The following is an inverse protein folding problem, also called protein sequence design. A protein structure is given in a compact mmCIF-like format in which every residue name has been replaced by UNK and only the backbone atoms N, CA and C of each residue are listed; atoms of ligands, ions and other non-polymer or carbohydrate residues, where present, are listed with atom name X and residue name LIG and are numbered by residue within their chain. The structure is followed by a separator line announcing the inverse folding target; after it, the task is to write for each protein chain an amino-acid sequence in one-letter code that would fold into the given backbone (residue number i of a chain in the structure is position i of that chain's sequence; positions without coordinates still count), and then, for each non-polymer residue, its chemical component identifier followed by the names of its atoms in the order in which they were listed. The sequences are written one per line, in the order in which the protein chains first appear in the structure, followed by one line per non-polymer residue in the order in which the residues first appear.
data_IF_344534966872
#
_entry.id   IF_344534966872
#
_cell.length_a   1.000
_cell.length_b   1.000
_cell.length_c   1.000
_cell.angle_alpha   90.00
_cell.angle_beta   90.00
_cell.angle_gamma   90.00
#
_symmetry.space_group_name_H-M   'P 1'
#
loop_
_entity.id
_entity.type
_entity.pdbx_description
1 polymer ?
#
# COMPACT_ATOMS: atom_id res chain seq x y z
N UNK A 1 -0.17 -17.62 -35.12
CA UNK A 1 0.95 -16.92 -34.04
C UNK A 1 2.18 -17.61 -34.12
N UNK A 2 3.39 -16.86 -34.56
CA UNK A 2 4.90 -17.81 -34.66
C UNK A 2 4.85 -18.48 -33.26
N UNK A 3 5.56 -19.38 -33.57
CA UNK A 3 5.86 -20.79 -32.21
C UNK A 3 7.36 -20.76 -32.33
N UNK A 4 8.04 -21.35 -31.11
CA UNK A 4 9.19 -21.52 -30.84
C UNK A 4 10.36 -22.18 -31.88
N UNK A 5 9.43 -22.61 -32.86
CA UNK A 5 10.21 -23.49 -33.95
C UNK A 5 10.24 -22.64 -34.95
N UNK A 6 9.58 -21.67 -35.42
CA UNK A 6 9.88 -20.43 -36.02
C UNK A 6 10.72 -19.84 -36.08
N UNK A 7 11.02 -19.35 -34.66
CA UNK A 7 11.77 -18.62 -34.19
C UNK A 7 13.04 -19.08 -34.25
N UNK A 8 13.45 -20.41 -33.96
CA UNK A 8 14.21 -21.03 -33.84
C UNK A 8 14.85 -21.79 -35.57
N UNK A 9 13.92 -21.93 -36.77
CA UNK A 9 14.40 -21.94 -37.92
C UNK A 9 14.89 -20.53 -38.21
N UNK A 10 13.86 -19.34 -38.18
CA UNK A 10 14.70 -17.96 -38.48
C UNK A 10 16.36 -17.86 -37.72
N UNK A 11 16.40 -18.18 -36.83
CA UNK A 11 17.07 -18.05 -35.95
C UNK A 11 18.91 -18.71 -36.28
N UNK A 12 18.35 -19.78 -37.05
CA UNK A 12 19.32 -21.16 -37.24
C UNK A 12 20.20 -21.76 -36.38
N UNK A 13 19.29 -21.76 -35.12
CA UNK A 13 19.63 -22.09 -34.07
C UNK A 13 18.38 -23.21 -33.32
N UNK A 14 18.49 -24.44 -32.93
CA UNK A 14 18.10 -24.74 -32.08
C UNK A 14 16.72 -24.93 -31.27
N UNK A 15 15.35 -25.43 -31.37
CA UNK A 15 14.39 -24.64 -30.31
C UNK A 15 14.79 -24.70 -28.83
N UNK A 16 15.76 -25.72 -28.34
CA UNK A 16 16.38 -25.26 -26.78
C UNK A 16 17.18 -24.24 -26.50
N UNK A 17 17.89 -24.11 -27.93
CA UNK A 17 18.94 -22.61 -28.08
C UNK A 17 18.11 -21.50 -27.58
N UNK A 18 16.57 -21.18 -28.43
CA UNK A 18 15.59 -20.36 -28.23
C UNK A 18 15.53 -20.35 -26.88
N UNK A 19 15.18 -21.77 -26.37
CA UNK A 19 14.57 -21.33 -24.79
C UNK A 19 15.60 -20.93 -23.97
N UNK A 20 16.99 -21.40 -24.29
CA UNK A 20 17.99 -21.00 -23.05
C UNK A 20 18.32 -19.40 -23.54
N UNK A 21 18.35 -18.58 -24.79
CA UNK A 21 18.24 -17.20 -24.60
C UNK A 21 17.46 -17.16 -23.72
N UNK A 22 15.93 -17.55 -24.15
CA UNK A 22 15.13 -16.60 -22.98
C UNK A 22 15.02 -16.39 -21.46
N UNK A 23 15.67 -17.64 -21.54
CA UNK A 23 16.36 -17.54 -19.89
C UNK A 23 17.48 -16.93 -19.37
N UNK A 24 17.71 -15.92 -20.46
CA UNK A 24 19.24 -15.27 -20.31
C UNK A 24 20.69 -16.08 -19.89
N UNK A 25 20.72 -17.26 -20.50
CA UNK A 25 21.39 -18.45 -19.78
C UNK A 25 22.78 -18.08 -20.47
N UNK A 26 23.60 -18.11 -19.78
CA UNK A 26 24.99 -17.56 -19.76
C UNK A 26 26.15 -19.12 -20.83
N UNK A 27 25.44 -19.79 -20.90
CA UNK A 27 25.64 -20.87 -21.61
C UNK A 27 25.84 -20.59 -23.48
N UNK A 28 24.94 -19.55 -23.69
CA UNK A 28 24.84 -19.06 -25.12
C UNK A 28 25.14 -17.46 -25.11
N UNK A 29 26.17 -17.60 -26.36
CA UNK A 29 26.94 -16.71 -26.82
C UNK A 29 26.26 -15.42 -27.21
N UNK A 30 26.41 -14.14 -26.67
CA UNK A 30 25.77 -12.67 -26.84
C UNK A 30 24.96 -12.76 -28.34
N UNK A 31 26.03 -13.02 -29.58
CA UNK A 31 25.86 -12.98 -30.76
C UNK A 31 24.34 -13.78 -31.38
N UNK A 32 24.53 -15.17 -30.57
CA UNK A 32 23.48 -15.96 -30.83
C UNK A 32 22.15 -15.27 -29.99
N UNK A 33 22.16 -14.84 -28.59
CA UNK A 33 20.74 -14.05 -27.98
C UNK A 33 20.45 -12.79 -28.84
N UNK A 34 21.38 -12.09 -29.58
CA UNK A 34 20.85 -11.33 -30.56
C UNK A 34 20.07 -11.62 -31.77
N UNK A 35 20.53 -12.53 -32.26
CA UNK A 35 19.84 -13.62 -33.42
C UNK A 35 18.48 -13.80 -32.97
N UNK A 36 18.92 -14.25 -32.12
CA UNK A 36 17.17 -15.42 -31.75
C UNK A 36 16.34 -13.93 -31.20
N UNK A 37 16.65 -13.36 -30.46
CA UNK A 37 15.86 -11.35 -29.98
C UNK A 37 15.64 -10.96 -31.41
N UNK A 38 16.22 -10.83 -32.48
CA UNK A 38 15.56 -10.34 -33.71
C UNK A 38 14.93 -10.99 -34.71
N UNK A 39 14.86 -12.75 -34.94
CA UNK A 39 13.61 -13.56 -35.03
C UNK A 39 12.59 -13.24 -34.27
N UNK A 40 12.80 -13.17 -33.06
CA UNK A 40 11.07 -12.70 -32.27
C UNK A 40 10.71 -11.82 -32.26
N UNK A 41 11.56 -10.37 -32.36
CA UNK A 41 10.69 -9.02 -33.00
C UNK A 41 10.25 -9.56 -34.43
N UNK A 42 10.97 -9.98 -35.09
CA UNK A 42 10.35 -9.62 -37.02
C UNK A 42 9.60 -10.60 -37.05
N UNK A 43 9.54 -11.99 -36.44
CA UNK A 43 7.91 -12.32 -36.31
C UNK A 43 6.72 -12.56 -35.39
N UNK A 44 6.97 -11.41 -34.41
CA UNK A 44 5.75 -11.00 -33.29
C UNK A 44 6.16 -12.10 -32.55
N UNK A 45 6.90 -12.96 -32.36
CA UNK A 45 6.78 -14.16 -30.97
C UNK A 45 6.54 -13.68 -29.70
N UNK A 46 5.60 -14.20 -28.92
CA UNK A 46 5.66 -14.13 -27.52
C UNK A 46 5.73 -15.35 -26.77
N UNK A 47 6.77 -15.40 -26.25
CA UNK A 47 6.51 -16.16 -25.57
C UNK A 47 5.22 -17.27 -25.08
N UNK A 48 4.65 -18.18 -24.83
CA UNK A 48 3.59 -18.35 -24.19
C UNK A 48 3.33 -18.73 -23.05
N UNK A 49 3.33 -18.21 -22.23
CA UNK A 49 3.19 -18.02 -20.31
C UNK A 49 2.43 -19.67 -20.05
N UNK A 50 1.34 -19.77 -20.40
CA UNK A 50 1.90 -21.42 -20.40
C UNK A 50 2.61 -22.78 -20.24
N UNK A 51 3.35 -22.50 -21.30
CA UNK A 51 4.25 -23.71 -21.73
C UNK A 51 5.45 -23.25 -20.45
N UNK A 52 6.17 -21.51 -19.91
CA UNK A 52 7.05 -21.67 -19.37
C UNK A 52 6.47 -21.70 -18.45
N UNK A 53 5.31 -21.55 -17.97
CA UNK A 53 4.63 -22.23 -16.24
C UNK A 53 5.07 -23.87 -16.07
N UNK A 54 4.37 -24.52 -17.80
CA UNK A 54 4.99 -26.32 -17.31
C UNK A 54 6.47 -26.30 -17.35
N UNK A 55 7.33 -25.70 -17.77
CA UNK A 55 8.69 -25.56 -17.48
C UNK A 55 9.40 -25.15 -16.70
N UNK A 56 8.62 -24.30 -15.57
CA UNK A 56 9.45 -23.80 -14.45
C UNK A 56 8.51 -23.89 -12.96
N UNK A 57 7.33 -24.61 -13.67
CA UNK A 57 6.10 -24.50 -12.15
C UNK A 57 5.83 -23.01 -11.84
N UNK A 58 6.09 -21.58 -12.45
CA UNK A 58 6.00 -20.67 -11.62
C UNK A 58 5.03 -19.97 -13.10
N UNK A 59 4.32 -18.84 -12.64
CA UNK A 59 3.08 -18.22 -13.13
C UNK A 59 3.29 -17.12 -14.22
N UNK A 60 4.41 -16.62 -13.05
CA UNK A 60 4.72 -15.00 -13.39
C UNK A 60 3.96 -13.74 -13.08
N UNK A 61 3.12 -14.25 -12.02
CA UNK A 61 1.78 -13.48 -11.53
C UNK A 61 2.31 -13.55 -9.95
N UNK A 62 2.05 -11.85 -9.20
CA UNK A 62 2.02 -11.35 -8.09
C UNK A 62 0.38 -11.52 -7.67
N UNK A 63 0.03 -12.28 -6.71
CA UNK A 63 -1.60 -12.07 -6.07
C UNK A 63 -1.26 -10.59 -5.19
N UNK A 64 -2.39 -9.82 -5.59
CA UNK A 64 -2.61 -8.27 -4.55
C UNK A 64 -3.77 -8.72 -4.03
N UNK A 65 -3.31 -8.92 -2.47
CA UNK A 65 -4.55 -8.65 -1.59
C UNK A 65 -5.27 -7.49 -0.87
N UNK A 66 -6.53 -6.78 -2.01
CA UNK A 66 -7.27 -6.10 -1.08
C UNK A 66 -7.93 -5.90 0.24
N UNK A 67 -7.81 -4.85 1.33
CA UNK A 67 -8.73 -5.46 2.53
C UNK A 67 -10.32 -5.53 2.24
N UNK A 68 -11.51 -6.20 3.08
CA UNK A 68 -12.46 -6.18 2.89
C UNK A 68 -12.91 -4.97 2.24
N UNK A 69 -13.85 -4.80 1.31
CA UNK A 69 -14.76 -3.85 0.64
C UNK A 69 -15.56 -3.75 1.24
N UNK A 70 -16.04 -4.41 2.14
CA UNK A 70 -17.81 -4.02 2.86
C UNK A 70 -18.53 -2.64 2.01
N UNK A 71 -17.95 -1.20 2.69
CA UNK A 71 -18.63 0.19 2.45
C UNK A 71 -17.65 0.60 1.52
N UNK A 72 -18.56 1.32 0.98
CA UNK A 72 -18.52 2.51 0.02
C UNK A 72 -16.87 3.32 0.24
N UNK A 73 -16.44 3.55 1.69
CA UNK A 73 -15.55 4.33 1.84
C UNK A 73 -14.21 3.49 1.58
N UNK A 74 -14.14 2.42 1.85
CA UNK A 74 -12.95 1.54 1.83
C UNK A 74 -12.84 1.15 0.49
N UNK A 75 -13.96 1.28 -0.75
CA UNK A 75 -13.69 1.06 -2.04
C UNK A 75 -13.16 2.57 -2.79
N UNK A 76 -13.40 3.65 -2.14
CA UNK A 76 -12.93 5.11 -2.44
C UNK A 76 -11.82 5.36 -2.08
N UNK A 77 -11.24 4.59 -1.25
CA UNK A 77 -9.41 5.40 -0.51
C UNK A 77 -8.84 5.34 -2.09
N UNK A 78 -8.27 6.88 -2.25
CA UNK A 78 -6.97 6.74 -3.19
C UNK A 78 -5.86 5.82 -3.55
N UNK A 79 -5.79 5.31 -2.33
CA UNK A 79 -4.09 5.09 -1.56
C UNK A 79 -4.26 3.64 -2.60
N UNK A 80 -5.29 3.24 -2.42
CA UNK A 80 -5.44 1.66 -2.93
C UNK A 80 -4.75 1.58 -4.53
N UNK A 81 -5.67 2.49 -5.21
CA UNK A 81 -5.77 2.76 -6.86
C UNK A 81 -4.07 2.61 -6.78
N UNK A 82 -3.76 3.84 -5.95
CA UNK A 82 -2.62 4.27 -6.08
C UNK A 82 -1.34 3.05 -6.08
N UNK A 83 -1.65 2.65 -5.13
CA UNK A 83 -0.77 1.76 -4.94
C UNK A 83 -0.87 0.21 -5.53
N UNK A 84 -1.65 -0.04 -5.90
CA UNK A 84 -2.15 -1.04 -7.20
C UNK A 84 -1.10 -0.85 -8.52
N UNK A 85 -1.36 0.58 -9.17
CA UNK A 85 -0.81 0.87 -9.83
C UNK A 85 1.00 0.85 -10.25
N UNK A 86 0.98 1.58 -8.56
CA UNK A 86 2.77 1.43 -8.72
C UNK A 86 3.24 0.04 -8.54
N UNK A 87 2.53 -0.60 -7.50
CA UNK A 87 3.09 -2.35 -7.57
C UNK A 87 3.34 -3.00 -8.87
N UNK A 88 1.86 -2.29 -10.18
CA UNK A 88 2.07 -3.14 -11.15
C UNK A 88 3.24 -2.39 -12.22
N UNK A 89 3.20 -1.47 -12.19
CA UNK A 89 4.54 -0.59 -12.97
C UNK A 89 5.78 -1.17 -12.46
N UNK A 90 6.23 -1.43 -10.72
CA UNK A 90 7.22 -2.52 -10.80
C UNK A 90 7.70 -3.62 -10.77
N UNK A 91 6.12 -4.38 -10.17
CA UNK A 91 6.12 -5.96 -10.88
C UNK A 91 6.34 -6.09 -12.33
N UNK A 92 5.70 -5.46 -13.49
CA UNK A 92 5.65 -5.24 -15.06
C UNK A 92 7.38 -5.10 -15.44
N UNK A 93 8.36 -4.11 -14.37
CA UNK A 93 9.97 -4.12 -14.50
C UNK A 93 10.60 -5.65 -14.31
N UNK A 94 9.78 -6.63 -13.97
CA UNK A 94 10.29 -7.53 -14.03
C UNK A 94 9.66 -8.63 -14.47
N UNK A 95 8.98 -8.44 -15.50
CA UNK A 95 8.08 -9.11 -16.39
C UNK A 95 7.02 -10.41 -15.18
N UNK A 96 6.73 -9.58 -14.45
CA UNK A 96 5.24 -9.91 -13.35
C UNK A 96 4.11 -9.49 -13.47
N UNK A 97 3.06 -10.32 -14.07
CA UNK A 97 1.62 -9.94 -14.03
C UNK A 97 0.86 -9.70 -12.52
N UNK A 98 0.24 -8.69 -12.37
CA UNK A 98 -0.37 -8.40 -11.23
C UNK A 98 -1.73 -9.13 -11.25
N UNK A 99 -1.96 -10.03 -10.43
CA UNK A 99 -3.72 -10.91 -9.95
C UNK A 99 -4.14 -9.99 -8.61
N UNK A 100 -5.66 -9.44 -8.86
CA UNK A 100 -6.21 -8.84 -7.66
C UNK A 100 -7.29 -10.03 -6.68
N UNK A 101 -6.77 -10.19 -5.52
CA UNK A 101 -7.96 -10.88 -4.95
C UNK A 101 -9.03 -9.54 -4.29
N UNK A 102 -10.36 -10.13 -3.95
CA UNK A 102 -11.26 -8.78 -3.53
C UNK A 102 -12.47 -9.64 -2.70
N UNK A 103 -13.36 -9.18 -1.71
CA UNK A 103 -14.05 -9.97 -1.19
C UNK A 103 -14.98 -8.72 0.23
N UNK A 104 -15.97 -8.99 0.12
CA UNK A 104 -16.79 -8.17 1.34
C UNK A 104 -16.13 -8.99 2.68
N UNK A 105 -15.77 -9.37 2.85
CA UNK A 105 -15.50 -10.20 4.12
C UNK A 105 -14.10 -11.21 4.25
N UNK A 106 -13.27 -10.98 5.42
CA UNK A 106 -12.04 -11.76 5.67
C UNK A 106 -12.26 -12.95 5.17
N UNK A 107 -13.34 -13.72 5.23
CA UNK A 107 -13.96 -15.43 4.64
C UNK A 107 -13.46 -15.35 3.08
N UNK A 108 -14.58 -14.08 2.64
CA UNK A 108 -14.45 -14.05 1.02
C UNK A 108 -12.91 -14.04 0.70
N UNK A 109 -12.21 -13.17 1.21
CA UNK A 109 -10.59 -13.24 1.05
C UNK A 109 -9.96 -14.54 0.89
N UNK A 110 -9.84 -15.06 1.44
CA UNK A 110 -9.26 -15.89 2.01
C UNK A 110 -9.45 -17.32 1.18
N UNK A 111 -11.43 -17.67 0.76
CA UNK A 111 -11.07 -18.42 -0.04
C UNK A 111 -10.89 -18.20 -1.60
N UNK A 112 -10.85 -16.16 -2.10
CA UNK A 112 -10.23 -16.20 -3.03
C UNK A 112 -8.73 -16.45 -2.76
N UNK A 113 -8.13 -16.82 -2.14
CA UNK A 113 -6.67 -16.27 -1.98
C UNK A 113 -5.83 -17.80 -2.37
N UNK A 114 -7.03 -18.94 -1.15
CA UNK A 114 -6.96 -20.03 -1.68
C UNK A 114 -6.99 -20.63 -3.45
N UNK A 115 -8.02 -19.87 -3.51
CA UNK A 115 -8.46 -20.72 -5.11
C UNK A 115 -7.06 -19.74 -6.41
N UNK A 116 -6.73 -18.52 -6.27
CA UNK A 116 -5.57 -18.08 -6.85
C UNK A 116 -4.61 -19.28 -6.43
N UNK A 117 -4.21 -19.36 -5.43
CA UNK A 117 -3.01 -20.42 -5.03
C UNK A 117 -3.18 -21.65 -5.59
N UNK A 118 -4.34 -22.43 -5.35
CA UNK A 118 -4.47 -24.01 -5.75
C UNK A 118 -4.70 -23.86 -7.37
N UNK A 119 -5.26 -22.69 -7.97
CA UNK A 119 -5.29 -23.19 -9.12
C UNK A 119 -4.11 -22.17 -10.23
N UNK A 120 -3.05 -21.96 -9.20
CA UNK A 120 -1.70 -21.30 -9.83
C UNK A 120 -1.94 -19.95 -10.26
N UNK A 121 -2.41 -19.47 -10.06
CA UNK A 121 -2.90 -17.68 -10.84
C UNK A 121 -2.07 -16.98 -9.65
N UNK A 122 -0.92 -16.97 -8.72
CA UNK A 122 -0.11 -16.34 -8.39
C UNK A 122 1.12 -17.34 -8.32
N UNK A 123 2.23 -16.65 -7.98
CA UNK A 123 3.21 -17.76 -7.33
C UNK A 123 3.34 -17.19 -5.91
N UNK A 124 3.06 -16.07 -5.23
CA UNK A 124 3.31 -14.94 -4.01
C UNK A 124 2.07 -14.00 -3.85
N UNK A 125 2.39 -13.43 -3.10
CA UNK A 125 0.95 -12.70 -2.12
C UNK A 125 1.49 -11.11 -2.00
N UNK A 126 1.17 -10.17 -2.00
CA UNK A 126 1.21 -9.00 -1.12
C UNK A 126 -0.36 -8.63 -1.04
N UNK A 127 0.28 -8.76 0.33
CA UNK A 127 -1.64 -7.94 1.38
C UNK A 127 -1.50 -6.60 1.98
N UNK A 128 -2.53 -5.72 1.40
CA UNK A 128 -1.97 -4.28 1.32
C UNK A 128 -3.06 -3.69 2.86
N UNK A 129 -3.10 -4.66 3.69
CA UNK A 129 -4.17 -4.37 5.14
C UNK A 129 -3.31 -5.14 6.40
N UNK A 130 -3.19 -4.88 7.76
CA UNK A 130 -2.80 -5.12 8.47
C UNK A 130 -4.06 -5.55 9.54
N UNK A 131 -4.54 -7.10 9.96
CA UNK A 131 -5.36 -7.85 10.62
C UNK A 131 -4.85 -8.24 11.62
N UNK A 132 -5.14 -8.39 13.18
CA UNK A 132 -5.08 -9.33 14.02
C UNK A 132 -5.23 -10.69 14.20
N UNK A 133 -6.51 -10.79 13.26
CA UNK A 133 -6.41 -12.53 13.15
C UNK A 133 -6.90 -12.26 12.11
N UNK A 134 -5.76 -12.61 10.82
CA UNK A 134 -6.28 -12.42 9.40
C UNK A 134 -6.07 -13.91 9.29
N UNK A 135 -6.77 -14.74 8.52
CA UNK A 135 -7.28 -15.99 8.12
C UNK A 135 -6.78 -15.88 7.05
N UNK A 136 -6.71 -14.69 5.94
CA UNK A 136 -5.65 -14.94 4.79
C UNK A 136 -3.91 -15.16 5.17
N UNK A 137 -3.37 -14.37 6.09
CA UNK A 137 -2.35 -14.54 6.66
C UNK A 137 -1.84 -16.19 7.09
N UNK A 138 -2.84 -16.48 7.91
CA UNK A 138 -3.36 -17.80 8.48
C UNK A 138 -2.90 -19.01 7.50
N UNK A 139 -3.93 -18.79 6.12
CA UNK A 139 -3.34 -19.71 5.44
C UNK A 139 -2.26 -20.02 4.31
N UNK A 140 -1.77 -18.60 4.18
CA UNK A 140 -0.40 -18.38 3.86
C UNK A 140 0.79 -19.06 4.19
N UNK A 141 0.81 -18.76 5.49
CA UNK A 141 1.41 -19.13 6.64
C UNK A 141 1.87 -20.81 6.78
N UNK A 142 0.31 -21.49 6.78
CA UNK A 142 0.36 -23.05 6.56
C UNK A 142 0.88 -23.42 5.75
N UNK A 143 0.12 -22.72 4.47
CA UNK A 143 0.70 -23.55 3.23
C UNK A 143 2.17 -23.19 2.96
N UNK A 144 2.75 -22.02 3.35
CA UNK A 144 4.31 -21.72 3.05
C UNK A 144 4.10 -21.02 1.90
N UNK A 145 3.40 -20.35 1.68
CA UNK A 145 3.33 -19.28 -0.01
C UNK A 145 4.15 -18.27 0.46
N UNK A 146 5.17 -17.63 -0.16
CA UNK A 146 5.61 -16.76 -0.42
C UNK A 146 4.48 -15.45 -0.28
N UNK A 147 4.66 -14.34 1.19
CA UNK A 147 3.65 -13.20 0.75
C UNK A 147 4.78 -12.10 1.60
N UNK A 148 4.17 -10.82 1.20
CA UNK A 148 4.17 -9.92 2.36
C UNK A 148 3.37 -8.88 2.85
N UNK A 149 3.33 -8.36 3.29
CA UNK A 149 2.67 -7.18 4.09
C UNK A 149 2.59 -5.60 4.07
N UNK A 150 1.89 -4.74 3.27
CA UNK A 150 2.00 -3.11 3.72
C UNK A 150 1.18 -3.16 4.20
N UNK A 151 1.69 -2.55 5.57
CA UNK A 151 1.00 -2.27 6.55
C UNK A 151 1.62 -2.84 8.05
N UNK A 152 1.32 -1.85 9.15
CA UNK A 152 1.86 -2.01 9.99
C UNK A 152 1.72 -3.64 10.80
N UNK A 153 3.08 -4.16 11.46
CA UNK A 153 2.96 -5.33 12.27
C UNK A 153 2.75 -5.72 13.29
N UNK A 154 1.27 -6.57 13.20
CA UNK A 154 0.74 -7.16 14.54
C UNK A 154 0.98 -8.63 15.03
N UNK A 155 1.16 -8.90 14.30
CA UNK A 155 1.74 -10.42 14.80
C UNK A 155 2.10 -11.40 14.33
N UNK A 156 2.57 -12.65 14.03
CA UNK A 156 4.04 -13.34 13.68
C UNK A 156 5.42 -12.32 13.10
N UNK A 157 5.66 -11.51 13.80
CA UNK A 157 6.74 -10.40 13.08
C UNK A 157 7.37 -10.93 12.68
N UNK A 158 8.40 -12.19 12.90
CA UNK A 158 9.38 -12.85 13.26
C UNK A 158 9.12 -13.84 11.97
N UNK A 159 8.02 -14.31 11.35
CA UNK A 159 7.38 -15.01 10.13
C UNK A 159 7.08 -14.16 9.34
N UNK A 160 6.61 -12.88 9.39
CA UNK A 160 6.26 -12.39 7.82
C UNK A 160 7.18 -10.81 7.53
N UNK A 161 7.18 -10.71 6.76
CA UNK A 161 8.04 -9.75 6.10
C UNK A 161 6.64 -8.38 5.73
N UNK A 162 7.29 -7.27 6.61
CA UNK A 162 6.35 -6.28 6.70
C UNK A 162 7.13 -5.23 5.92
N UNK A 163 6.42 -4.45 5.12
CA UNK A 163 6.71 -2.90 4.56
C UNK A 163 5.46 -1.50 5.05
N UNK A 164 6.44 -1.00 5.53
CA UNK A 164 5.37 0.36 6.49
C UNK A 164 6.15 1.45 6.19
N UNK A 165 5.52 2.19 6.78
CA UNK A 165 6.49 3.45 7.51
C UNK A 165 6.45 3.33 9.20
N UNK A 166 6.80 4.52 9.48
CA UNK A 166 6.74 4.59 10.90
C UNK A 166 5.92 5.40 11.24
N UNK A 167 4.56 4.56 11.60
CA UNK A 167 3.23 5.38 11.71
C UNK A 167 3.42 5.67 12.73
N UNK A 168 4.27 5.64 14.25
CA UNK A 168 4.19 6.48 15.18
C UNK A 168 4.79 7.81 15.19
N UNK A 169 5.95 7.78 14.46
CA UNK A 169 6.73 8.75 14.30
C UNK A 169 6.13 9.57 13.33
N UNK A 170 5.24 9.37 12.18
CA UNK A 170 4.26 10.06 11.84
C UNK A 170 3.39 10.74 12.58
N UNK A 171 2.64 9.89 13.64
CA UNK A 171 1.90 11.21 15.01
C UNK A 171 2.69 11.35 15.50
N UNK A 172 4.16 11.43 15.91
CA UNK A 172 4.84 12.49 16.57
C UNK A 172 5.09 13.40 15.85
N UNK A 173 5.55 13.31 14.18
CA UNK A 173 6.17 14.72 13.48
C UNK A 173 4.90 15.24 13.17
N UNK A 174 3.22 15.12 13.29
CA UNK A 174 2.20 15.50 12.94
C UNK A 174 2.15 16.23 13.96
N UNK A 175 2.08 16.22 15.24
CA UNK A 175 2.02 17.22 16.80
C UNK A 175 3.42 17.63 16.81
N UNK A 176 4.17 17.52 16.40
CA UNK A 176 5.68 18.39 16.35
C UNK A 176 5.08 19.66 15.50
N UNK A 177 4.91 18.90 14.39
CA UNK A 177 4.52 20.22 13.69
C UNK A 177 3.30 21.38 13.87
N UNK A 178 2.52 20.83 14.30
CA UNK A 178 1.39 21.64 14.72
C UNK A 178 1.08 22.40 15.93
N UNK A 179 2.29 22.28 16.80
CA UNK A 179 2.91 22.66 18.30
C UNK A 179 3.97 23.92 17.85
N UNK A 180 4.92 23.73 16.88
CA UNK A 180 5.89 24.69 16.29
C UNK A 180 4.85 25.73 15.39
N UNK A 181 4.09 25.32 14.62
CA UNK A 181 2.59 26.44 14.48
C UNK A 181 1.79 27.17 15.74
N UNK A 182 1.96 26.72 16.74
CA UNK A 182 1.24 27.14 18.02
C UNK A 182 0.41 26.83 18.69
N UNK A 183 -0.24 25.52 18.17
CA UNK A 183 -1.56 25.29 18.60
C UNK A 183 -1.02 24.43 19.59
N UNK A 184 -1.81 24.29 20.48
CA UNK A 184 -1.68 23.57 21.84
C UNK A 184 -2.92 22.68 22.00
N UNK A 185 -3.65 22.97 21.87
CA UNK A 185 -5.29 22.04 21.78
C UNK A 185 -5.37 21.39 20.37
N UNK A 186 -4.97 19.82 20.18
CA UNK A 186 -4.98 19.30 19.14
C UNK A 186 -6.00 18.33 18.85
N UNK A 187 -6.64 17.78 18.26
CA UNK A 187 -7.44 17.04 18.64
C UNK A 187 -7.13 15.56 16.90
N UNK A 188 -7.57 14.11 17.07
CA UNK A 188 -7.11 13.31 16.63
C UNK A 188 -8.49 12.39 15.65
N UNK A 189 -8.78 12.77 14.49
CA UNK A 189 -9.64 12.23 13.48
C UNK A 189 -9.07 10.68 12.76
N UNK A 190 -10.48 10.39 12.88
CA UNK A 190 -10.30 9.05 12.53
C UNK A 190 -11.84 8.56 12.00
N UNK A 191 -12.16 7.25 11.19
CA UNK A 191 -14.00 7.22 11.15
C UNK A 191 -13.58 5.70 11.48
N UNK A 192 -12.23 4.70 12.00
CA UNK A 192 -12.09 3.50 12.34
C UNK A 192 -11.16 3.38 13.52
N UNK A 193 -11.51 3.08 15.07
CA UNK A 193 -11.17 3.16 16.11
C UNK A 193 -10.02 1.89 16.35
N UNK A 194 -10.09 0.64 14.63
CA UNK A 194 -10.03 -0.53 14.75
C UNK A 194 -8.67 -0.92 13.98
N UNK A 195 -8.36 0.38 12.81
CA UNK A 195 -7.11 0.01 12.18
C UNK A 195 -5.58 0.62 12.86
N UNK A 196 -5.07 -0.58 12.37
CA UNK A 196 -3.92 -0.73 13.14
C UNK A 196 -3.04 0.68 12.95
N UNK A 197 -2.85 1.05 11.61
CA UNK A 197 -2.55 2.60 11.11
C UNK A 197 -2.63 3.40 11.87
N UNK A 198 -3.94 3.50 12.33
CA UNK A 198 -4.39 4.72 12.55
C UNK A 198 -4.44 4.53 14.12
N UNK A 199 -4.34 3.22 14.77
CA UNK A 199 -3.78 3.18 16.37
C UNK A 199 -2.72 3.60 16.63
N UNK A 200 -1.55 3.34 15.45
CA UNK A 200 -0.19 3.27 15.45
C UNK A 200 0.02 5.39 15.73
N UNK A 201 -0.46 5.87 14.35
CA UNK A 201 -0.40 7.22 14.61
C UNK A 201 -1.12 7.78 15.61
N UNK A 202 -2.13 7.61 15.93
CA UNK A 202 -2.96 8.02 17.49
C UNK A 202 -1.95 8.12 19.08
N UNK A 203 -1.22 6.43 18.73
CA UNK A 203 -0.48 6.84 19.67
C UNK A 203 0.82 7.42 19.78
N UNK A 204 1.04 7.75 19.01
CA UNK A 204 2.61 8.89 18.24
C UNK A 204 1.74 9.71 18.86
N UNK A 205 0.45 10.25 18.18
CA UNK A 205 -0.11 11.67 18.63
C UNK A 205 -0.12 11.77 20.53
N UNK A 206 -0.19 10.65 21.09
CA UNK A 206 -0.45 10.29 22.74
C UNK A 206 1.05 10.79 23.56
N UNK A 207 1.74 10.01 22.77
CA UNK A 207 3.11 10.15 23.27
C UNK A 207 3.46 11.37 23.51
N UNK A 208 3.78 12.09 21.97
CA UNK A 208 4.34 13.57 22.33
C UNK A 208 3.39 14.46 22.71
N UNK A 209 2.33 14.57 22.50
CA UNK A 209 1.20 15.20 23.63
C UNK A 209 1.46 15.31 24.74
N UNK A 210 1.41 14.32 25.38
CA UNK A 210 1.96 14.19 27.22
C UNK A 210 3.34 14.51 27.58
N UNK A 211 4.56 14.20 26.37
CA UNK A 211 5.83 14.93 26.26
C UNK A 211 5.73 16.54 26.41
N UNK A 212 4.94 17.12 26.06
CA UNK A 212 4.80 18.25 25.18
C UNK A 212 3.82 18.97 26.39
N UNK A 213 3.65 18.41 27.49
CA UNK A 213 2.17 18.81 28.36
C UNK A 213 0.97 20.00 27.95
N UNK A 214 0.79 19.08 26.61
CA UNK A 214 -0.79 19.12 26.13
C UNK A 214 -1.86 18.31 26.23
N UNK A 215 -3.00 18.68 26.35
CA UNK A 215 -4.24 18.44 26.58
C UNK A 215 -4.19 17.18 25.40
N UNK A 216 -4.09 16.12 26.17
CA UNK A 216 -4.39 14.81 25.19
C UNK A 216 -5.87 14.41 25.01
N UNK A 217 -6.81 14.53 23.58
CA UNK A 217 -7.65 14.47 23.26
C UNK A 217 -8.12 13.07 23.49
N UNK A 218 -9.17 12.27 23.53
CA UNK A 218 -9.77 11.42 22.83
C UNK A 218 -9.55 11.52 21.51
N UNK A 219 -9.78 9.74 20.69
CA UNK A 219 -9.80 10.03 19.57
C UNK A 219 -11.52 10.57 18.98
N UNK A 220 -11.48 11.16 18.23
CA UNK A 220 -12.78 11.85 17.45
C UNK A 220 -13.06 11.07 16.02
N UNK A 221 -14.18 10.47 16.08
CA UNK A 221 -14.65 9.43 15.35
C UNK A 221 -15.40 10.10 14.13
N UNK A 222 -15.52 10.63 12.75
CA UNK A 222 -15.58 10.86 12.32
C UNK A 222 -16.48 10.21 11.28
N UNK A 223 -17.70 9.81 11.15
CA UNK A 223 -18.52 8.85 10.66
C UNK A 223 -20.20 9.26 10.36
N UNK A 224 -20.44 8.99 8.98
CA UNK A 224 -21.98 9.66 9.27
C UNK A 224 -22.95 8.68 10.35
N UNK A 225 -22.55 7.44 11.20
CA UNK A 225 -23.22 7.09 12.03
C UNK A 225 -22.60 8.11 13.72
N UNK A 226 -21.59 8.56 13.60
CA UNK A 226 -20.70 9.00 14.66
C UNK A 226 -21.21 10.67 14.88
N UNK A 227 -21.45 11.32 13.56
CA UNK A 227 -21.47 13.16 13.73
C UNK A 227 -22.45 13.50 14.84
N UNK A 228 -23.15 13.20 14.93
CA UNK A 228 -24.12 13.80 16.29
C UNK A 228 -23.08 13.93 17.65
N UNK A 229 -21.97 12.51 17.81
CA UNK A 229 -21.12 12.67 18.90
C UNK A 229 -20.21 13.28 18.76
N UNK A 230 -19.51 13.23 17.50
CA UNK A 230 -18.18 13.95 16.79
C UNK A 230 -18.59 15.81 17.44
N UNK A 231 -19.96 16.12 16.55
CA UNK A 231 -20.21 17.69 17.19
C UNK A 231 -20.02 17.81 18.21
N UNK A 232 -20.55 17.24 19.18
CA UNK A 232 -20.64 17.76 20.78
C UNK A 232 -19.10 17.49 20.91
N UNK A 233 -18.29 16.48 20.71
CA UNK A 233 -16.89 16.45 21.22
C UNK A 233 -16.12 17.42 20.78
N UNK A 234 -16.57 17.74 19.59
CA UNK A 234 -15.51 18.74 19.14
C UNK A 234 -15.77 20.35 19.59
N UNK A 235 -17.07 20.76 20.22
CA UNK A 235 -17.60 21.73 20.70
C UNK A 235 -17.19 21.39 22.05
N UNK A 236 -17.10 20.57 22.93
CA UNK A 236 -16.93 20.26 24.36
C UNK A 236 -15.15 20.38 24.35
N UNK A 237 -13.78 19.93 23.50
CA UNK A 237 -12.85 20.38 23.31
C UNK A 237 -12.09 21.32 22.90
N UNK A 238 -12.79 21.67 21.66
CA UNK A 238 -12.54 23.16 20.82
C UNK A 238 -11.23 23.35 20.76
N UNK A 239 -10.77 21.94 19.91
CA UNK A 239 -9.52 21.84 19.33
C UNK A 239 -8.98 23.28 17.90
N UNK A 240 -8.13 23.77 17.75
CA UNK A 240 -7.38 24.16 17.23
C UNK A 240 -6.83 24.34 16.19
N UNK A 241 -6.28 22.88 16.11
CA UNK A 241 -5.75 22.03 14.68
C UNK A 241 -6.38 20.70 15.10
N UNK A 242 -6.53 19.78 13.45
CA UNK A 242 -6.76 18.64 13.39
C UNK A 242 -6.14 17.39 12.99
N UNK A 243 -5.69 16.58 13.20
CA UNK A 243 -4.44 15.40 12.87
C UNK A 243 -5.48 14.23 12.09
N UNK A 244 -5.41 14.39 11.14
CA UNK A 244 -6.62 13.22 10.47
C UNK A 244 -6.48 12.37 10.06
N UNK A 245 -6.10 11.01 9.94
CA UNK A 245 -6.01 9.95 9.83
C UNK A 245 -5.38 9.75 8.20
N UNK A 246 -6.20 10.27 7.28
CA UNK A 246 -5.80 10.43 5.23
C UNK A 246 -6.50 11.73 4.77
N UNK A 247 -6.17 11.66 3.83
CA UNK A 247 -6.86 12.76 3.07
C UNK A 247 -8.21 12.51 2.65
N UNK A 248 -8.40 11.79 2.57
CA UNK A 248 -10.18 11.86 2.10
C UNK A 248 -10.91 11.92 3.24
N UNK A 249 -10.83 11.10 4.78
CA UNK A 249 -11.42 11.46 5.95
C UNK A 249 -11.19 13.33 5.84
N UNK A 250 -10.12 13.90 5.60
CA UNK A 250 -9.63 15.13 5.68
C UNK A 250 -10.75 15.99 5.03
N UNK A 251 -10.71 15.61 3.65
CA UNK A 251 -11.86 16.03 2.40
C UNK A 251 -13.13 16.05 3.04
N UNK A 252 -13.46 14.96 3.62
CA UNK A 252 -14.82 15.12 3.99
C UNK A 252 -15.31 16.08 5.20
N UNK A 253 -14.25 15.78 6.07
CA UNK A 253 -14.52 16.72 7.37
C UNK A 253 -14.56 18.50 7.06
N UNK A 254 -13.86 18.73 6.04
CA UNK A 254 -13.51 20.02 5.55
C UNK A 254 -14.79 20.32 5.38
N UNK A 255 -15.40 19.52 4.18
CA UNK A 255 -16.83 20.07 3.39
C UNK A 255 -17.87 19.99 4.91
N UNK A 256 -17.93 19.17 5.75
CA UNK A 256 -18.57 19.14 6.89
C UNK A 256 -18.20 20.38 7.73
N UNK A 257 -16.90 20.57 8.34
CA UNK A 257 -16.79 22.02 8.73
C UNK A 257 -17.36 23.07 7.84
N UNK A 258 -17.35 23.34 6.92
CA UNK A 258 -17.27 24.42 5.88
C UNK A 258 -19.07 24.60 5.98
N UNK A 259 -19.74 23.38 5.98
CA UNK A 259 -21.58 23.38 5.88
C UNK A 259 -21.83 23.68 7.72
N UNK A 260 -20.87 23.53 8.47
CA UNK A 260 -21.51 24.18 9.65
C UNK A 260 -21.17 25.52 10.18
N UNK A 261 -20.58 26.40 9.10
CA UNK A 261 -20.27 27.60 8.90
C UNK A 261 -18.84 27.74 9.52
N UNK A 262 -17.88 26.98 9.80
CA UNK A 262 -16.64 27.11 9.68
C UNK A 262 -15.81 26.61 8.68
N UNK A 263 -14.38 27.44 8.91
CA UNK A 263 -13.81 27.94 7.81
C UNK A 263 -11.59 26.78 7.92
N UNK A 264 -11.49 26.83 7.32
CA UNK A 264 -10.26 25.91 7.39
C UNK A 264 -9.52 26.86 6.10
N UNK A 265 -8.19 27.31 6.43
CA UNK A 265 -7.42 26.66 8.03
C UNK A 265 -7.90 27.57 9.18
N UNK A 266 -8.51 29.08 8.88
CA UNK A 266 -8.94 29.99 9.82
C UNK A 266 -9.61 29.78 11.51
N UNK A 267 -10.55 28.81 11.23
CA UNK A 267 -10.61 28.07 12.57
C UNK A 267 -10.30 26.95 13.06
N UNK A 268 -9.83 26.07 12.25
CA UNK A 268 -9.50 24.70 12.12
C UNK A 268 -8.23 24.49 11.38
N UNK A 269 -6.81 24.34 12.04
CA UNK A 269 -6.07 23.60 11.25
C UNK A 269 -6.00 21.93 10.83
N UNK A 270 -5.62 22.03 9.74
CA UNK A 270 -6.20 20.68 9.26
C UNK A 270 -4.25 19.81 8.66
N UNK A 271 -4.25 18.69 9.48
CA UNK A 271 -2.82 17.99 8.40
C UNK A 271 -3.41 16.62 8.48
N UNK A 272 -3.07 15.66 7.47
CA UNK A 272 -3.42 14.48 6.99
C UNK A 272 -2.53 13.76 6.64
N UNK A 273 -2.62 12.74 6.24
CA UNK A 273 -1.47 11.62 5.75
C UNK A 273 -1.91 11.48 4.10
N UNK A 274 -1.15 10.53 3.50
CA UNK A 274 -1.01 9.97 2.02
C UNK A 274 -0.62 10.81 0.56
N UNK A 275 -0.72 11.80 0.82
CA UNK A 275 -0.14 13.17 -0.08
C UNK A 275 -1.36 12.47 -1.13
N UNK A 276 -2.46 12.04 -1.33
CA UNK A 276 -3.04 11.61 -1.97
C UNK A 276 -3.12 13.14 -3.18
N UNK A 277 -4.00 12.58 -4.26
CA UNK A 277 -4.31 13.74 -5.50
C UNK A 277 -5.41 14.38 -4.93
N UNK A 278 -5.98 14.02 -3.75
CA UNK A 278 -7.14 14.90 -3.06
C UNK A 278 -6.36 16.08 -2.21
N UNK A 279 -5.37 15.94 -1.96
CA UNK A 279 -4.47 16.71 -0.80
C UNK A 279 -4.37 17.87 -2.05
N UNK A 280 -4.17 18.03 -3.69
CA UNK A 280 -3.56 18.92 -4.31
C UNK A 280 -4.71 19.46 -5.19
N UNK A 281 -5.99 18.73 -5.40
CA UNK A 281 -7.27 19.57 -5.73
C UNK A 281 -8.21 19.88 -5.18
N UNK A 282 -8.08 19.76 -3.67
CA UNK A 282 -9.19 20.77 -2.79
C UNK A 282 -8.20 22.22 -2.11
N UNK A 283 -9.48 23.14 -2.06
CA UNK A 283 -9.07 24.38 -1.05
C UNK A 283 -9.89 24.27 0.44
N UNK A 284 -9.05 24.66 1.30
CA UNK A 284 -7.73 24.99 0.57
C UNK A 284 -6.48 24.05 0.50
N UNK A 285 -5.72 23.33 -0.06
CA UNK A 285 -4.50 22.85 -0.66
C UNK A 285 -4.19 22.02 1.07
N UNK A 286 -3.96 20.79 1.20
CA UNK A 286 -3.83 20.32 2.37
C UNK A 286 -2.11 19.91 2.42
N UNK A 287 -2.11 20.34 3.49
CA UNK A 287 -0.99 19.89 4.55
C UNK A 287 -1.01 18.48 4.77
N UNK A 288 0.01 17.80 4.51
CA UNK A 288 -0.37 16.13 4.47
C UNK A 288 1.59 15.37 4.61
N UNK A 289 1.17 14.57 4.99
CA UNK A 289 2.74 13.62 4.73
C UNK A 289 2.76 12.83 3.54
N UNK A 290 3.72 13.07 2.95
CA UNK A 290 3.40 12.06 1.81
C UNK A 290 4.44 10.54 2.48
N UNK A 291 3.42 9.78 2.19
CA UNK A 291 3.71 7.86 2.55
C UNK A 291 5.03 7.93 1.75
N UNK A 292 4.94 7.45 0.43
CA UNK A 292 5.96 7.64 -0.01
C UNK A 292 5.44 6.15 -1.20
N UNK A 293 4.39 6.34 -1.58
CA UNK A 293 3.56 4.74 -2.02
C UNK A 293 4.44 4.48 -3.04
N UNK A 294 5.30 4.61 -3.83
CA UNK A 294 6.07 4.32 -4.92
C UNK A 294 7.47 3.41 -4.21
N UNK A 295 7.63 3.91 -3.57
CA UNK A 295 8.75 3.13 -2.67
C UNK A 295 8.33 1.79 -1.72
N UNK A 296 7.08 1.97 -0.98
CA UNK A 296 6.56 1.21 -0.27
C UNK A 296 6.03 0.11 -1.55
N UNK A 297 5.43 0.11 -2.81
CA UNK A 297 5.63 -1.09 -3.86
C UNK A 297 6.96 -1.85 -4.28
N UNK A 298 7.07 -0.32 -4.39
CA UNK A 298 8.57 -1.08 -4.85
C UNK A 298 9.50 -1.68 -4.27
N UNK A 299 9.91 -1.81 -2.99
CA UNK A 299 10.03 -2.82 -1.61
C UNK A 299 9.30 -4.33 -1.22
N UNK A 300 7.89 -3.81 -1.61
CA UNK A 300 6.97 -5.01 -1.82
C UNK A 300 7.28 -5.79 -2.57
N UNK A 301 7.20 -5.75 -3.88
CA UNK A 301 7.64 -6.16 -4.94
C UNK A 301 8.93 -7.09 -4.93
N UNK A 302 9.87 -6.11 -4.96
CA UNK A 302 11.33 -6.69 -4.90
C UNK A 302 11.46 -7.55 -3.81
N UNK A 303 10.99 -7.30 -2.38
CA UNK A 303 10.57 -8.58 -0.92
C UNK A 303 10.10 -9.86 -1.43
N UNK A 304 9.30 -9.70 -2.15
CA UNK A 304 8.45 -10.81 -2.79
C UNK A 304 8.92 -11.95 -3.57
N UNK A 305 9.44 -10.77 -4.44
CA UNK A 305 10.54 -11.82 -5.55
C UNK A 305 11.44 -12.56 -4.90
N UNK A 306 12.32 -11.54 -3.86
CA UNK A 306 13.39 -12.54 -3.05
C UNK A 306 12.60 -13.62 -2.37
N UNK A 307 11.81 -13.36 -2.01
CA UNK A 307 10.88 -14.76 -1.08
C UNK A 307 10.75 -15.92 -2.06
N UNK A 308 10.17 -15.58 -3.58
CA UNK A 308 10.22 -16.41 -4.34
C UNK A 308 11.32 -17.05 -4.98
N UNK A 309 12.24 -16.67 -5.26
CA UNK A 309 14.00 -17.31 -5.04
C UNK A 309 14.66 -17.83 -4.43
N UNK A 310 14.44 -17.42 -2.82
CA UNK A 310 14.77 -18.04 -1.67
C UNK A 310 14.30 -19.34 -1.52
N UNK A 311 15.70 -20.17 -0.96
CA UNK A 311 15.06 -21.73 0.20
C UNK A 311 14.77 -21.72 2.01
N UNK A 312 14.82 -20.23 2.17
CA UNK A 312 14.91 -19.95 3.14
C UNK A 312 13.98 -18.51 3.44
N UNK A 313 12.98 -18.40 4.02
CA UNK A 313 12.12 -17.07 4.16
C UNK A 313 12.61 -16.65 5.40
N UNK A 314 13.00 -15.12 5.45
CA UNK A 314 14.10 -14.06 6.37
C UNK A 314 12.88 -12.96 6.56
N UNK A 315 12.33 -12.75 7.82
CA UNK A 315 11.32 -12.18 7.80
C UNK A 315 11.98 -10.54 8.26
N UNK A 316 11.57 -9.70 7.88
CA UNK A 316 11.82 -8.16 7.88
C UNK A 316 11.13 -7.23 8.19
N UNK A 317 11.47 -6.45 8.88
CA UNK A 317 10.50 -4.97 8.81
C UNK A 317 11.29 -3.59 8.26
N UNK A 318 10.85 -3.81 6.83
CA UNK A 318 11.16 -2.68 5.96
C UNK A 318 10.37 -1.16 6.28
N UNK A 319 11.02 -0.61 6.69
CA UNK A 319 10.37 1.19 6.90
C UNK A 319 10.91 1.85 5.86
N UNK A 320 9.96 2.42 5.33
CA UNK A 320 9.95 3.39 4.13
C UNK A 320 9.86 4.55 4.52
N UNK A 321 11.03 5.62 4.37
CA UNK A 321 11.14 7.06 5.03
C UNK A 321 9.65 7.95 4.06
N UNK A 322 8.85 8.82 5.31
CA UNK A 322 7.77 9.47 4.75
C UNK A 322 8.69 11.20 4.86
N UNK A 323 7.96 12.00 4.20
CA UNK A 323 8.05 13.48 4.21
C UNK A 323 6.51 14.33 4.23
N UNK A 324 6.86 15.29 5.41
CA UNK A 324 5.60 16.26 5.16
C UNK A 324 5.51 17.19 3.89
N UNK A 325 4.23 17.65 3.42
CA UNK A 325 4.32 18.69 2.54
C UNK A 325 3.70 19.94 3.48
N UNK A 326 3.92 21.04 2.70
CA UNK A 326 3.42 21.76 3.43
C UNK A 326 2.46 22.67 2.63
N UNK A 327 1.03 22.95 2.76
CA UNK A 327 0.35 23.60 1.92
C UNK A 327 -0.63 24.51 2.61
N UNK A 328 -2.09 24.98 2.64
CA UNK A 328 -2.63 25.81 2.87
C UNK A 328 -3.35 25.69 4.44
N UNK A 329 -3.91 24.49 5.04
CA UNK A 329 -4.31 23.88 5.60
C UNK A 329 -4.02 23.99 7.00
N UNK A 330 -3.03 24.97 7.32
CA UNK A 330 -2.33 24.97 8.41
C UNK A 330 -1.92 26.62 8.57
N UNK A 331 -2.27 26.92 9.55
CA UNK A 331 -1.25 28.37 9.39
C UNK A 331 -1.05 28.36 11.00
N UNK A 332 -0.36 29.52 11.17
CA UNK A 332 0.39 29.99 12.46
C UNK A 332 -1.19 30.19 13.27
N UNK A 333 -1.01 29.97 14.22
CA UNK A 333 -1.79 30.21 15.90
C UNK A 333 -1.22 30.94 16.54
N UNK A 334 -2.20 32.34 16.86
CA UNK A 334 -1.53 33.33 17.69
C UNK A 334 -1.43 33.62 18.84
#
# INVERSE_FOLDING_TARGET
MATIKDVAKKAGVSPSTVSRTLKDNSAISEETKIKVRAAMEELGYVPNSAAQMLATGLTHSLGVVLPPLTDRENISQPFYMEILTAINEEASCHSQVVSIATGATLEELVKQVELMHRQKRADGFIILYSEKKDPVKDYLLKQKVPFVVVGAAVENENKVTYIDNDNKELGHEAVNYLQAKGHRKIGFVTDDLFGQVGQERYQGYQEVADNLNLDVLPELVFSARTIETFKKELERFSPTALIVKDDLIALRLIQWLNNQGFRVPEDYAIISFNNSTFAEIMHPFLTTFDINIQALAKESVQNLLGLLKATKIKSQKVIIPFKLIERESVLPYP
#
